data_IF_265147054545
#
_entry.id   IF_265147054545
#
_cell.length_a   1.000
_cell.length_b   1.000
_cell.length_c   1.000
_cell.angle_alpha   90.00
_cell.angle_beta   90.00
_cell.angle_gamma   90.00
#
_symmetry.space_group_name_H-M   'P 1'
#
loop_
_entity.id
_entity.type
_entity.pdbx_description
1 polymer ?
#
# COMPACT_ATOMS: atom_id res chain seq x y z
N UNK A 1 -48.99 -36.52 17.53
CA UNK A 1 -49.92 -35.97 16.21
C UNK A 1 -48.36 -35.66 15.58
N UNK A 2 -48.36 -36.24 14.77
CA UNK A 2 -46.98 -36.26 13.98
C UNK A 2 -47.59 -35.46 12.39
N UNK A 3 -46.85 -34.01 12.30
CA UNK A 3 -47.40 -32.96 11.22
C UNK A 3 -47.14 -33.86 9.95
N UNK A 4 -48.09 -34.47 9.20
CA UNK A 4 -47.55 -34.65 8.08
C UNK A 4 -47.35 -33.19 7.21
N UNK A 5 -46.68 -32.65 7.02
CA UNK A 5 -46.17 -31.59 6.57
C UNK A 5 -46.40 -31.84 4.98
N UNK A 6 -47.06 -31.12 4.22
CA UNK A 6 -47.39 -31.56 3.07
C UNK A 6 -46.05 -31.38 1.58
N UNK A 7 -45.61 -32.02 1.12
CA UNK A 7 -44.72 -32.68 0.95
C UNK A 7 -43.86 -31.33 -0.18
N UNK A 8 -45.51 -30.46 -0.82
CA UNK A 8 -44.76 -29.31 -1.32
C UNK A 8 -44.47 -28.33 -0.40
N UNK A 9 -44.95 -27.93 0.84
CA UNK A 9 -44.37 -26.81 1.65
C UNK A 9 -43.68 -27.43 2.40
N UNK A 10 -42.96 -28.88 2.44
CA UNK A 10 -41.55 -29.00 2.83
C UNK A 10 -40.51 -28.97 1.34
N UNK A 11 -41.10 -28.53 0.06
CA UNK A 11 -40.11 -28.19 -0.92
C UNK A 11 -40.03 -27.09 -0.66
N UNK A 12 -41.20 -26.23 -0.66
CA UNK A 12 -40.84 -24.78 -0.61
C UNK A 12 -40.51 -24.39 0.58
N UNK A 13 -40.16 -24.66 1.67
CA UNK A 13 -39.18 -24.54 2.87
C UNK A 13 -37.92 -24.53 2.57
N UNK A 14 -37.62 -26.11 1.87
CA UNK A 14 -36.11 -26.22 1.29
C UNK A 14 -35.88 -24.69 0.39
N UNK A 15 -36.79 -24.78 -0.14
CA UNK A 15 -36.21 -23.44 -1.16
C UNK A 15 -35.81 -22.35 -0.84
N UNK A 16 -36.67 -22.18 0.26
CA UNK A 16 -36.49 -20.86 0.71
C UNK A 16 -34.79 -20.60 1.57
N UNK A 17 -34.96 -21.57 2.45
CA UNK A 17 -33.90 -21.88 3.15
C UNK A 17 -32.08 -21.69 2.24
N UNK A 18 -32.07 -22.30 0.93
CA UNK A 18 -31.20 -22.49 0.00
C UNK A 18 -31.09 -21.15 -0.35
N UNK A 19 -32.38 -20.29 -0.84
CA UNK A 19 -32.31 -18.66 -0.99
C UNK A 19 -31.53 -18.23 0.23
N UNK A 20 -31.43 -17.89 1.22
CA UNK A 20 -31.78 -17.23 2.29
C UNK A 20 -30.10 -17.68 2.52
N UNK A 21 -29.93 -18.89 2.22
CA UNK A 21 -28.27 -19.30 2.70
C UNK A 21 -27.50 -18.61 1.48
N UNK A 22 -27.88 -18.39 0.46
CA UNK A 22 -26.79 -17.84 -0.76
C UNK A 22 -27.14 -16.54 -0.70
N UNK A 23 -27.95 -15.59 -0.25
CA UNK A 23 -28.33 -14.01 0.14
C UNK A 23 -26.93 -14.19 1.37
N UNK A 24 -27.15 -14.88 2.31
CA UNK A 24 -26.22 -14.28 3.77
C UNK A 24 -24.40 -14.44 2.96
N UNK A 25 -24.42 -16.39 2.45
CA UNK A 25 -23.08 -16.13 1.87
C UNK A 25 -22.49 -15.02 0.73
N UNK A 26 -23.36 -14.68 -0.04
CA UNK A 26 -22.86 -13.24 -0.96
C UNK A 26 -22.82 -12.20 -0.23
N UNK A 27 -23.35 -12.03 1.15
CA UNK A 27 -23.60 -10.88 1.54
C UNK A 27 -22.13 -10.42 2.70
N UNK A 28 -21.73 -12.35 3.16
CA UNK A 28 -20.44 -12.41 4.28
C UNK A 28 -19.76 -12.16 3.15
N UNK A 29 -19.48 -12.55 1.64
CA UNK A 29 -18.36 -12.63 0.54
C UNK A 29 -18.30 -11.26 0.54
N UNK A 30 -19.34 -10.29 0.57
CA UNK A 30 -19.49 -9.15 -0.41
C UNK A 30 -18.73 -8.47 1.01
N UNK A 31 -19.08 -8.72 2.09
CA UNK A 31 -18.61 -7.50 3.30
C UNK A 31 -16.68 -8.57 3.34
N UNK A 32 -16.78 -9.64 3.34
CA UNK A 32 -15.33 -10.09 3.50
C UNK A 32 -14.16 -9.25 1.95
N UNK A 33 -15.13 -9.33 0.78
CA UNK A 33 -14.06 -8.53 -0.45
C UNK A 33 -14.37 -6.90 -0.05
N UNK A 34 -14.93 -6.26 0.72
CA UNK A 34 -15.19 -5.32 0.89
C UNK A 34 -14.22 -4.95 1.88
N UNK A 35 -14.06 -5.46 3.63
CA UNK A 35 -13.32 -5.63 4.21
C UNK A 35 -11.63 -5.74 3.78
N UNK A 36 -11.69 -6.80 2.93
CA UNK A 36 -10.28 -7.32 2.27
C UNK A 36 -10.25 -6.06 1.22
N UNK A 37 -11.34 -5.22 0.84
CA UNK A 37 -10.98 -4.08 -0.46
C UNK A 37 -10.52 -2.99 0.36
N UNK A 38 -10.97 -2.73 1.86
CA UNK A 38 -10.97 -1.66 2.73
C UNK A 38 -8.89 -1.60 2.67
N UNK A 39 -8.28 -3.23 3.51
CA UNK A 39 -7.44 -3.33 3.64
C UNK A 39 -6.33 -3.12 2.80
N UNK A 40 -7.01 -3.62 1.51
CA UNK A 40 -6.63 -3.55 0.19
C UNK A 40 -5.79 -1.74 -0.21
N UNK A 41 -7.04 -1.16 0.18
CA UNK A 41 -7.45 0.59 -0.36
C UNK A 41 -6.50 1.29 0.53
N UNK A 42 -6.66 0.70 1.93
CA UNK A 42 -5.76 1.53 3.02
C UNK A 42 -4.49 0.84 2.60
N UNK A 43 -3.95 -0.27 1.49
CA UNK A 43 -2.53 -0.45 1.29
C UNK A 43 -2.05 -0.15 -0.21
N UNK A 44 -3.17 1.40 -0.56
CA UNK A 44 -2.94 1.82 -1.86
C UNK A 44 -2.82 0.76 -3.51
N UNK A 45 -4.48 1.30 -3.55
CA UNK A 45 -4.90 0.89 -5.03
C UNK A 45 -4.16 0.26 -6.47
N UNK A 46 -5.06 -0.58 -6.82
CA UNK A 46 -4.75 -1.23 -8.18
C UNK A 46 -3.35 -1.80 -8.99
N UNK A 47 -3.22 -3.00 -9.19
CA UNK A 47 -2.77 -3.27 -10.27
C UNK A 47 -3.28 -4.70 -10.09
N UNK A 48 -3.92 -5.75 -11.20
CA UNK A 48 -4.26 -6.71 -11.20
C UNK A 48 -2.89 -7.81 -11.46
N UNK A 49 -2.82 -8.73 -10.78
CA UNK A 49 -2.50 -9.88 -11.08
C UNK A 49 -2.24 -10.72 -9.79
N UNK A 50 -3.21 -12.08 -10.62
CA UNK A 50 -3.07 -13.37 -9.07
C UNK A 50 -1.55 -14.07 -8.66
N UNK A 51 -0.67 -12.95 -8.82
CA UNK A 51 0.78 -13.89 -8.27
C UNK A 51 0.79 -13.28 -7.16
N UNK A 52 0.79 -14.61 -6.40
CA UNK A 52 0.97 -14.49 -4.47
C UNK A 52 2.29 -14.41 -4.67
N UNK A 53 3.24 -12.81 -4.73
CA UNK A 53 4.01 -12.74 -4.73
C UNK A 53 4.16 -12.20 -3.57
N UNK A 54 5.16 -11.86 -2.48
CA UNK A 54 4.86 -11.41 -0.92
C UNK A 54 5.92 -9.72 -1.34
N UNK A 55 5.37 -9.04 -2.19
CA UNK A 55 5.76 -7.76 -2.02
C UNK A 55 5.45 -6.67 -1.07
N UNK A 56 5.58 -7.26 0.56
CA UNK A 56 5.49 -6.48 1.91
C UNK A 56 5.43 -4.87 1.76
N UNK A 57 5.97 -4.34 0.86
CA UNK A 57 5.84 -2.91 0.65
C UNK A 57 4.79 -1.92 -0.56
N UNK A 58 4.10 -3.15 -1.46
CA UNK A 58 3.44 -2.22 -2.14
C UNK A 58 2.36 -1.62 -1.03
N UNK A 59 2.32 -0.40 -1.80
CA UNK A 59 1.41 0.66 -1.19
C UNK A 59 1.82 1.06 0.32
N UNK A 60 2.81 0.99 0.83
CA UNK A 60 3.22 1.64 2.20
C UNK A 60 4.15 3.04 1.71
N UNK A 61 4.11 3.56 2.41
CA UNK A 61 4.68 4.88 2.58
C UNK A 61 5.88 4.91 3.70
N UNK A 62 6.73 5.23 3.66
CA UNK A 62 8.05 4.98 4.71
C UNK A 62 8.96 6.28 4.45
N UNK A 63 8.94 6.80 5.46
CA UNK A 63 10.17 8.39 5.45
C UNK A 63 11.34 7.98 6.20
N UNK A 64 12.75 8.08 5.99
CA UNK A 64 13.43 7.68 6.50
C UNK A 64 14.48 9.02 6.37
N UNK A 65 14.91 9.71 7.71
CA UNK A 65 15.18 10.74 8.22
C UNK A 65 16.64 11.10 7.67
N UNK A 66 17.91 9.96 8.15
CA UNK A 66 19.39 10.56 8.15
C UNK A 66 19.73 9.73 7.08
N UNK A 67 19.16 9.93 5.44
CA UNK A 67 19.87 9.68 4.29
C UNK A 67 21.35 10.41 4.06
N UNK A 68 21.52 11.20 4.93
CA UNK A 68 22.70 11.48 4.61
C UNK A 68 24.42 10.78 5.07
N UNK A 69 23.74 9.77 5.62
CA UNK A 69 24.37 8.45 6.48
C UNK A 69 24.41 6.82 5.40
N UNK A 70 25.99 6.50 5.21
CA UNK A 70 25.74 5.19 4.71
C UNK A 70 24.57 3.93 4.86
N UNK A 71 24.36 4.04 6.21
CA UNK A 71 23.45 3.19 6.34
C UNK A 71 22.04 3.83 5.77
N UNK A 72 21.12 5.11 5.92
CA UNK A 72 20.14 5.12 6.08
C UNK A 72 20.67 5.65 4.32
N UNK A 73 21.22 5.72 3.26
CA UNK A 73 20.90 5.81 2.05
C UNK A 73 21.11 3.92 1.71
N UNK A 74 21.65 3.46 2.03
CA UNK A 74 21.33 1.81 1.93
C UNK A 74 19.78 0.58 2.26
N UNK A 75 19.31 1.83 3.57
CA UNK A 75 18.31 1.39 4.08
C UNK A 75 16.98 2.27 2.65
N UNK A 76 17.03 3.03 2.27
CA UNK A 76 16.41 3.81 1.29
C UNK A 76 16.11 2.81 0.29
N UNK A 77 17.66 2.55 -0.07
CA UNK A 77 17.27 1.57 -1.45
C UNK A 77 17.52 -0.05 -1.43
N UNK A 78 16.93 -0.50 -0.11
CA UNK A 78 16.68 -1.58 0.42
C UNK A 78 15.11 -1.95 0.15
N UNK A 79 14.55 -0.98 1.19
CA UNK A 79 13.04 -0.55 1.03
C UNK A 79 12.77 -0.35 -0.05
N UNK A 80 13.02 1.00 -0.68
CA UNK A 80 12.74 0.78 -2.34
C UNK A 80 12.84 -0.38 -2.91
N UNK A 81 13.97 -1.13 -3.26
CA UNK A 81 13.69 -2.81 -3.74
C UNK A 81 12.65 -3.64 -3.57
N UNK A 82 12.45 -3.41 -2.05
CA UNK A 82 11.11 -4.34 -1.73
C UNK A 82 9.65 -3.60 -1.97
N UNK A 83 10.19 -2.96 -2.40
CA UNK A 83 8.19 -2.42 -3.30
C UNK A 83 7.75 -0.98 -2.30
N UNK A 84 8.52 -0.24 -1.34
CA UNK A 84 7.39 0.51 -0.46
C UNK A 84 8.23 1.90 -1.37
N UNK A 85 7.24 2.68 -1.05
CA UNK A 85 7.30 4.57 -1.14
C UNK A 85 8.55 4.37 -0.24
N UNK A 86 9.61 5.27 -0.55
CA UNK A 86 10.71 6.13 -0.05
C UNK A 86 11.02 7.30 0.20
N UNK A 87 10.60 7.95 1.33
CA UNK A 87 10.85 9.18 0.44
C UNK A 87 12.05 9.16 1.67
N UNK A 88 13.50 9.76 0.63
CA UNK A 88 14.67 10.07 1.70
C UNK A 88 15.07 11.07 2.46
N UNK A 89 14.98 11.30 3.18
CA UNK A 89 15.16 12.54 4.33
C UNK A 89 17.04 12.82 3.99
N UNK A 90 17.14 13.97 3.50
CA UNK A 90 18.32 15.04 3.39
C UNK A 90 18.23 16.24 3.38
N UNK A 91 19.38 16.10 4.83
CA UNK A 91 20.03 17.49 4.78
C UNK A 91 20.41 18.37 3.86
N UNK A 92 21.34 17.85 3.57
CA UNK A 92 21.97 18.75 1.97
C UNK A 92 21.70 17.61 0.58
N UNK A 93 20.96 18.20 -0.33
CA UNK A 93 20.48 17.72 -1.54
C UNK A 93 21.40 17.44 -2.18
N UNK A 94 22.77 18.51 -2.07
CA UNK A 94 23.71 18.88 -2.98
C UNK A 94 25.25 18.03 -2.37
N UNK A 95 25.06 17.09 -1.16
CA UNK A 95 26.00 16.68 -0.64
C UNK A 95 26.14 15.33 -1.22
N UNK A 96 27.39 14.42 -0.76
CA UNK A 96 27.73 13.13 -1.29
C UNK A 96 26.80 12.33 -1.40
N UNK A 97 25.83 12.00 -0.60
CA UNK A 97 24.36 11.25 -0.56
C UNK A 97 23.73 11.99 -1.44
N UNK A 98 22.74 12.86 -1.29
CA UNK A 98 22.38 13.36 -2.32
C UNK A 98 22.49 13.15 -3.94
N UNK A 99 23.92 13.31 -4.04
CA UNK A 99 24.32 13.16 -5.73
C UNK A 99 24.42 11.28 -5.82
N UNK A 100 24.67 10.76 -5.13
CA UNK A 100 24.78 9.24 -4.95
C UNK A 100 23.08 9.05 -5.11
N UNK A 101 22.25 9.39 -4.28
CA UNK A 101 21.15 9.46 -4.54
C UNK A 101 19.85 9.45 -5.90
N UNK A 102 20.74 10.53 -6.48
CA UNK A 102 19.71 11.14 -8.07
C UNK A 102 20.55 10.74 -8.97
N UNK A 103 22.38 9.67 -8.89
CA UNK A 103 22.66 8.81 -9.69
C UNK A 103 21.81 7.36 -9.89
N UNK A 104 21.87 6.95 -8.81
CA UNK A 104 20.90 5.83 -8.47
C UNK A 104 19.16 5.96 -8.87
N UNK A 105 18.52 7.09 -8.85
CA UNK A 105 17.61 7.24 -9.60
C UNK A 105 17.26 7.65 -10.96
N UNK A 106 18.09 7.88 -11.43
CA UNK A 106 18.56 7.87 -13.11
C UNK A 106 18.78 6.83 -13.50
N UNK A 107 19.55 5.45 -12.62
CA UNK A 107 20.02 4.65 -13.16
C UNK A 107 18.48 3.53 -12.97
N UNK A 108 17.54 3.87 -12.01
CA UNK A 108 16.80 3.04 -11.95
C UNK A 108 15.58 3.87 -13.25
N UNK A 109 15.40 4.81 -13.37
CA UNK A 109 14.31 5.29 -14.53
C UNK A 109 14.94 4.38 -16.22
N UNK A 110 16.10 3.96 -16.23
CA UNK A 110 16.60 3.27 -17.68
C UNK A 110 16.14 1.76 -17.00
N UNK A 111 16.22 1.23 -15.98
CA UNK A 111 15.86 -0.39 -15.69
C UNK A 111 14.48 -0.52 -15.52
N UNK A 112 13.82 -1.54 -16.35
CA UNK A 112 12.06 -2.18 -16.06
C UNK A 112 11.76 -2.59 -14.93
N UNK A 113 13.18 -2.87 -13.79
CA UNK A 113 12.52 -3.51 -12.84
C UNK A 113 11.41 -2.85 -11.82
N UNK A 114 10.82 -4.03 -11.43
CA UNK A 114 9.80 -3.54 -10.26
C UNK A 114 10.27 -3.02 -9.19
N UNK A 115 10.31 -1.76 -8.44
CA UNK A 115 10.90 -1.44 -7.61
C UNK A 115 10.01 -0.28 -6.85
N UNK A 116 10.21 0.14 -5.41
CA UNK A 116 8.93 0.98 -5.12
C UNK A 116 9.49 2.75 -5.53
N UNK A 117 8.82 3.36 -5.41
CA UNK A 117 9.28 5.11 -5.82
C UNK A 117 10.23 5.37 -4.56
N UNK A 118 11.45 5.92 -5.06
CA UNK A 118 12.23 6.38 -4.25
C UNK A 118 12.01 8.23 -4.68
N UNK A 119 12.23 9.04 -3.28
CA UNK A 119 12.00 10.66 -3.42
C UNK A 119 12.41 10.85 -2.25
N UNK A 120 13.75 12.07 -3.18
CA UNK A 120 14.68 12.07 -2.59
C UNK A 120 13.93 13.70 -2.16
N UNK A 121 13.99 13.85 -0.54
CA UNK A 121 13.14 15.27 0.33
C UNK A 121 14.02 15.80 0.93
N UNK A 122 14.31 17.41 0.99
CA UNK A 122 15.17 18.23 1.63
C UNK A 122 14.44 18.04 2.82
N UNK A 123 15.22 17.81 3.82
CA UNK A 123 14.51 17.25 5.26
C UNK A 123 15.54 17.77 6.21
N UNK A 124 15.27 18.38 7.41
CA UNK A 124 16.44 18.87 8.43
C UNK A 124 15.66 18.96 9.64
N UNK A 125 15.61 17.89 10.59
CA UNK A 125 15.05 17.46 11.94
C UNK A 125 14.91 18.15 13.02
N UNK A 126 16.13 19.81 12.87
CA UNK A 126 16.05 20.60 13.90
C UNK A 126 15.70 21.89 13.34
N UNK A 127 14.97 21.91 11.73
CA UNK A 127 14.46 23.43 11.23
C UNK A 127 12.95 22.87 11.40
N UNK A 128 12.13 23.92 11.92
CA UNK A 128 10.78 23.79 11.84
C UNK A 128 9.96 23.64 10.38
N UNK A 129 10.68 24.85 9.39
CA UNK A 129 10.24 25.54 8.45
C UNK A 129 10.83 24.21 7.60
N UNK A 130 11.43 23.79 7.33
CA UNK A 130 11.66 22.30 6.49
C UNK A 130 11.16 21.09 6.91
N UNK A 131 10.47 21.14 8.09
CA UNK A 131 9.84 19.87 8.60
C UNK A 131 8.35 20.26 7.81
N UNK A 132 7.56 21.42 7.42
CA UNK A 132 6.32 21.73 7.27
C UNK A 132 6.31 21.86 5.55
N UNK A 133 7.89 22.33 5.09
CA UNK A 133 8.16 22.02 3.41
C UNK A 133 8.25 20.52 3.47
N UNK A 134 8.86 19.82 4.18
CA UNK A 134 8.75 18.11 3.84
C UNK A 134 7.05 17.69 4.06
N UNK A 135 6.48 17.77 4.92
CA UNK A 135 5.46 17.52 4.93
C UNK A 135 4.42 17.99 3.64
N UNK A 136 4.65 19.09 3.13
CA UNK A 136 3.86 19.68 1.67
C UNK A 136 3.75 18.92 0.57
N UNK A 137 5.23 18.17 0.54
CA UNK A 137 5.68 17.50 -0.48
C UNK A 137 5.27 15.85 -0.45
N UNK A 138 5.49 15.51 0.94
CA UNK A 138 5.27 14.16 1.05
C UNK A 138 3.56 13.82 1.19
N UNK A 139 2.45 15.00 1.25
CA UNK A 139 1.16 14.75 0.94
C UNK A 139 1.19 14.82 -0.05
N UNK A 140 1.63 15.75 -1.11
CA UNK A 140 1.97 15.88 -3.15
C UNK A 140 1.83 14.30 -3.64
N UNK A 141 2.97 13.81 -2.86
CA UNK A 141 3.42 12.31 -3.81
C UNK A 141 2.67 11.26 -2.80
N UNK A 142 1.41 11.72 -1.73
CA UNK A 142 0.85 10.69 -1.20
C UNK A 142 -0.21 10.26 -2.30
N UNK A 143 -0.70 8.96 -2.89
CA UNK A 143 -1.82 8.75 -3.13
C UNK A 143 -3.04 8.77 -2.62
N UNK A 144 -4.16 9.34 -3.22
CA UNK A 144 -5.31 9.87 -2.55
C UNK A 144 -5.78 9.06 -1.87
N UNK A 145 -6.37 9.59 -0.30
CA UNK A 145 -6.57 9.09 1.02
C UNK A 145 -5.49 8.78 1.54
N UNK A 146 -4.55 8.77 1.40
CA UNK A 146 -3.23 8.71 3.06
C UNK A 146 -3.17 10.07 3.29
N UNK A 147 -4.09 10.83 3.60
CA UNK A 147 -3.60 12.64 3.97
C UNK A 147 -3.90 12.86 5.68
#
# INVERSE_FOLDING_TARGET
EHAVMDDQTALILALQMIALCCIAAALLLYLLCRIRNRYIAGTGQDQHDPEMTLNIGMGRAVLITSCDTAFGLQCAFHLSNLGFRVFAGLKDSEGVAGRILRAKLKEREMKTAVTGPLIALPLDVTREDLLHEAVVLIRRHLPAGED
#
